data_IF_530385793569
#
_entry.id   IF_530385793569
#
_cell.length_a   1.000
_cell.length_b   1.000
_cell.length_c   1.000
_cell.angle_alpha   90.00
_cell.angle_beta   90.00
_cell.angle_gamma   90.00
#
_symmetry.space_group_name_H-M   'P 1'
#
loop_
_entity.id
_entity.type
_entity.pdbx_description
1 polymer ?
#
# COMPACT_ATOMS: atom_id res chain seq x y z
N UNK A 1 -13.35 -6.88 -17.89
CA UNK A 1 -12.92 -5.73 -17.92
C UNK A 1 -11.86 -5.76 -16.98
N UNK A 2 -10.89 -6.06 -17.22
CA UNK A 2 -9.28 -6.29 -16.74
C UNK A 2 -9.35 -5.03 -15.43
N UNK A 3 -9.41 -5.34 -14.24
CA UNK A 3 -9.59 -4.50 -13.20
C UNK A 3 -7.80 -4.60 -13.07
N UNK A 4 -6.94 -3.62 -12.99
CA UNK A 4 -5.84 -3.13 -12.28
C UNK A 4 -5.68 -2.74 -11.14
N UNK A 5 -5.71 -3.77 -9.98
CA UNK A 5 -5.82 -3.73 -8.86
C UNK A 5 -5.03 -3.55 -7.76
N UNK A 6 -3.34 -3.42 -8.18
CA UNK A 6 -1.64 -3.81 -8.03
C UNK A 6 -1.50 -2.04 -7.21
N UNK A 7 -1.17 -1.72 -6.72
CA UNK A 7 -1.39 -0.67 -6.24
C UNK A 7 0.32 -0.35 -6.89
N UNK A 8 0.48 0.91 -7.54
CA UNK A 8 1.36 1.63 -8.38
C UNK A 8 2.20 2.28 -7.59
N UNK A 9 3.96 2.01 -7.42
CA UNK A 9 4.70 2.82 -6.15
C UNK A 9 5.08 3.86 -6.89
N UNK A 10 5.67 5.09 -6.14
CA UNK A 10 5.89 6.25 -7.15
C UNK A 10 6.92 6.47 -6.20
N UNK A 11 8.18 6.02 -6.24
CA UNK A 11 9.78 5.90 -4.88
C UNK A 11 9.89 8.01 -4.64
N UNK A 12 9.93 8.05 -4.02
CA UNK A 12 11.30 9.48 -3.82
C UNK A 12 12.31 8.65 -2.72
N UNK A 13 13.23 9.38 -2.72
CA UNK A 13 14.57 9.49 -2.15
C UNK A 13 14.87 11.23 -1.23
N UNK A 14 14.92 10.86 -0.38
CA UNK A 14 15.32 12.38 0.80
C UNK A 14 16.24 12.17 1.44
N UNK A 15 17.49 12.76 1.31
CA UNK A 15 18.61 12.96 2.06
C UNK A 15 18.90 13.36 3.37
N UNK A 16 19.47 12.71 3.94
CA UNK A 16 19.82 13.67 5.66
C UNK A 16 21.40 14.11 5.57
N UNK A 17 21.06 15.15 6.39
CA UNK A 17 22.62 15.28 6.89
C UNK A 17 22.73 16.14 7.61
N UNK A 18 23.38 15.74 9.23
CA UNK A 18 23.91 16.97 10.08
C UNK A 18 25.11 18.07 9.74
N UNK A 19 24.39 19.50 10.36
CA UNK A 19 25.31 20.23 10.54
C UNK A 19 26.95 20.11 10.61
N UNK A 20 27.51 19.40 11.24
CA UNK A 20 28.63 18.77 11.80
C UNK A 20 29.56 18.38 10.45
N UNK A 21 28.96 17.73 9.59
CA UNK A 21 29.32 17.16 8.29
C UNK A 21 29.27 17.95 7.00
N UNK A 22 30.13 17.61 5.91
CA UNK A 22 29.59 17.97 4.87
C UNK A 22 28.51 17.58 4.23
N UNK A 23 27.13 18.52 4.13
CA UNK A 23 26.17 18.31 3.11
C UNK A 23 26.59 17.47 1.73
N UNK A 24 27.35 18.32 1.14
CA UNK A 24 27.58 17.62 -0.34
C UNK A 24 27.88 16.29 -0.23
N UNK A 25 28.06 15.68 0.84
CA UNK A 25 29.22 14.38 1.07
C UNK A 25 27.64 13.95 0.67
N UNK A 26 26.11 14.13 1.48
CA UNK A 26 25.60 13.04 1.26
C UNK A 26 24.33 13.64 -0.44
N UNK A 27 24.77 14.56 -0.07
CA UNK A 27 24.06 14.79 -1.82
C UNK A 27 24.58 14.04 -3.04
N UNK A 28 25.82 13.62 -2.72
CA UNK A 28 26.90 12.84 -4.04
C UNK A 28 26.22 11.89 -3.67
N UNK A 29 25.99 11.42 -2.46
CA UNK A 29 26.26 9.81 -2.20
C UNK A 29 24.29 9.29 -2.89
N UNK A 30 23.62 10.52 -2.18
CA UNK A 30 22.14 10.29 -2.78
C UNK A 30 22.31 10.38 -3.95
N UNK A 31 23.00 11.04 -5.33
CA UNK A 31 22.85 10.83 -6.50
C UNK A 31 23.54 9.70 -7.08
N UNK A 32 25.23 9.31 -6.36
CA UNK A 32 25.21 8.06 -6.15
C UNK A 32 24.08 6.70 -6.41
N UNK A 33 23.20 6.76 -6.08
CA UNK A 33 22.20 5.28 -5.40
C UNK A 33 21.09 6.03 -6.27
N UNK A 34 20.51 7.50 -7.15
CA UNK A 34 19.88 7.27 -7.89
C UNK A 34 20.26 6.93 -9.17
N UNK A 35 21.70 7.05 -9.45
CA UNK A 35 22.66 6.70 -10.69
C UNK A 35 22.39 5.07 -10.93
N UNK A 36 22.34 4.48 -9.53
CA UNK A 36 22.62 2.82 -9.23
C UNK A 36 21.03 2.37 -9.84
N UNK A 37 20.42 3.03 -9.44
CA UNK A 37 19.07 2.51 -9.54
C UNK A 37 18.31 2.38 -10.46
N UNK A 38 17.73 0.76 -11.57
CA UNK A 38 17.51 0.63 -12.32
C UNK A 38 16.10 1.20 -12.53
N UNK A 39 15.26 1.52 -11.68
CA UNK A 39 13.33 1.77 -11.98
C UNK A 39 13.61 3.41 -11.74
N UNK A 40 12.13 3.53 -11.47
CA UNK A 40 11.65 4.86 -10.98
C UNK A 40 12.05 5.44 -9.86
N UNK A 41 12.80 6.17 -9.54
CA UNK A 41 13.15 7.25 -8.36
C UNK A 41 13.18 8.53 -8.52
N UNK A 42 12.12 8.85 -7.46
CA UNK A 42 12.26 10.88 -7.36
C UNK A 42 13.69 11.29 -6.52
N UNK A 43 14.40 12.10 -7.19
CA UNK A 43 15.48 12.90 -5.83
C UNK A 43 14.82 13.68 -5.84
N UNK A 44 14.96 14.18 -4.38
CA UNK A 44 14.49 15.48 -3.74
C UNK A 44 15.41 16.14 -3.74
N UNK A 45 15.47 17.34 -4.49
CA UNK A 45 16.51 18.26 -3.96
C UNK A 45 17.28 18.95 -2.64
N UNK A 46 16.07 18.85 -2.17
CA UNK A 46 16.51 19.23 -0.65
C UNK A 46 16.93 18.10 0.17
N UNK A 47 18.42 18.51 0.58
CA UNK A 47 18.60 17.38 1.75
C UNK A 47 18.67 17.95 3.37
N UNK A 48 18.23 17.42 4.13
CA UNK A 48 17.69 17.77 5.49
C UNK A 48 18.80 17.70 6.52
N UNK A 49 18.45 19.27 6.85
CA UNK A 49 19.44 19.82 8.17
C UNK A 49 18.61 20.05 9.83
N UNK A 50 17.29 20.44 9.11
CA UNK A 50 16.55 20.86 10.66
C UNK A 50 14.94 21.00 10.17
N UNK A 51 14.33 20.64 10.72
CA UNK A 51 13.01 20.74 10.70
C UNK A 51 12.38 21.37 9.10
N UNK A 52 12.80 22.88 9.23
CA UNK A 52 12.18 23.63 7.84
C UNK A 52 12.52 22.85 6.87
N UNK A 53 13.93 22.37 6.09
CA UNK A 53 14.19 21.36 5.38
C UNK A 53 13.40 20.30 5.38
N UNK A 54 13.00 19.58 6.48
CA UNK A 54 12.52 18.23 6.39
C UNK A 54 10.99 18.60 5.67
N UNK A 55 10.12 19.69 6.51
CA UNK A 55 8.90 20.24 5.39
C UNK A 55 9.02 20.38 4.22
N UNK A 56 9.97 21.14 3.36
CA UNK A 56 10.14 21.33 2.27
C UNK A 56 10.37 19.93 1.63
N UNK A 57 11.26 19.26 2.00
CA UNK A 57 11.80 18.08 1.14
C UNK A 57 10.44 17.02 1.24
N UNK A 58 9.75 16.60 2.67
CA UNK A 58 8.77 16.15 2.10
C UNK A 58 7.26 16.73 1.06
N UNK A 59 7.25 18.33 1.12
CA UNK A 59 6.22 18.73 0.15
C UNK A 59 6.69 18.43 -1.06
N UNK A 60 8.45 18.17 -1.31
CA UNK A 60 8.51 18.44 -3.19
C UNK A 60 8.53 17.12 -3.55
N UNK A 61 8.89 16.20 -2.54
CA UNK A 61 8.09 14.40 -2.70
C UNK A 61 6.68 14.47 -3.14
N UNK A 62 6.07 15.16 -2.23
CA UNK A 62 4.59 14.81 -2.58
C UNK A 62 4.38 15.63 -4.09
N UNK A 63 4.64 16.86 -3.99
CA UNK A 63 4.40 17.34 -5.13
C UNK A 63 4.77 16.78 -6.33
N UNK A 64 5.61 16.07 -6.60
CA UNK A 64 6.26 14.48 -7.29
C UNK A 64 5.16 13.66 -7.26
N UNK A 65 4.20 13.30 -6.78
CA UNK A 65 3.61 12.62 -6.82
C UNK A 65 4.01 11.34 -5.89
N UNK A 66 4.80 10.90 -5.28
CA UNK A 66 5.64 10.19 -4.96
C UNK A 66 4.74 9.73 -3.48
N UNK A 67 4.91 8.33 -3.36
CA UNK A 67 3.37 7.51 -2.27
C UNK A 67 4.21 6.70 -1.39
N UNK A 68 5.78 6.28 -1.83
CA UNK A 68 6.39 5.85 -1.24
C UNK A 68 8.01 6.56 -1.06
N UNK A 69 8.63 6.27 -0.13
CA UNK A 69 9.53 7.59 0.29
C UNK A 69 11.20 6.52 1.19
N UNK A 70 12.13 6.64 0.57
CA UNK A 70 13.84 6.07 0.94
C UNK A 70 14.35 7.61 1.57
N UNK A 71 14.62 7.46 3.27
CA UNK A 71 15.14 8.26 3.74
C UNK A 71 16.56 8.02 4.13
N UNK A 72 17.57 8.15 3.39
CA UNK A 72 18.89 8.29 3.17
C UNK A 72 19.72 8.85 4.09
N UNK A 73 20.19 8.05 5.24
CA UNK A 73 21.38 9.16 5.77
C UNK A 73 22.88 8.92 5.22
N UNK A 74 23.15 9.80 4.19
CA UNK A 74 24.55 9.80 3.50
C UNK A 74 25.55 10.78 4.67
N UNK A 75 25.32 10.53 5.77
CA UNK A 75 25.98 10.89 6.97
C UNK A 75 25.48 10.83 8.37
N UNK A 76 26.18 11.41 9.27
CA UNK A 76 24.88 11.22 10.65
C UNK A 76 23.90 12.22 10.39
N UNK A 77 22.86 11.68 10.27
CA UNK A 77 21.39 12.57 10.29
C UNK A 77 20.89 13.53 11.31
N UNK A 78 20.04 14.82 11.04
CA UNK A 78 19.80 15.37 12.58
C UNK A 78 18.88 14.21 12.96
N UNK A 79 18.58 13.49 13.95
CA UNK A 79 17.58 12.88 14.84
C UNK A 79 16.21 13.18 14.56
N UNK A 80 16.15 14.34 15.13
CA UNK A 80 14.45 15.12 15.03
C UNK A 80 14.08 15.22 13.63
N UNK A 81 14.49 16.23 12.98
CA UNK A 81 14.08 16.29 11.81
C UNK A 81 14.11 14.94 10.68
N UNK A 82 14.90 13.90 11.10
CA UNK A 82 15.55 12.76 9.83
C UNK A 82 13.57 11.90 9.98
N UNK A 83 13.16 11.99 11.74
CA UNK A 83 12.07 10.98 11.89
C UNK A 83 10.81 11.72 11.50
N UNK A 84 10.99 12.72 11.66
CA UNK A 84 9.65 13.65 11.63
C UNK A 84 9.49 13.92 9.97
N UNK A 85 10.15 13.27 9.13
CA UNK A 85 9.61 12.65 7.46
C UNK A 85 8.70 11.88 7.61
N UNK A 86 8.84 10.52 7.99
CA UNK A 86 8.28 9.81 8.12
C UNK A 86 6.72 10.12 8.69
N UNK A 87 6.98 11.14 9.82
CA UNK A 87 5.72 11.70 10.09
C UNK A 87 4.76 12.61 9.59
N UNK A 88 5.45 13.06 8.67
CA UNK A 88 4.99 14.09 7.76
C UNK A 88 4.52 13.73 6.69
N UNK A 89 4.91 12.58 5.92
CA UNK A 89 4.88 11.72 5.00
C UNK A 89 3.71 10.45 4.73
N UNK A 90 2.64 10.74 4.19
CA UNK A 90 1.48 9.82 4.05
C UNK A 90 2.02 8.37 3.32
N UNK A 91 2.78 8.16 3.69
CA UNK A 91 3.23 6.56 3.01
C UNK A 91 4.37 6.06 3.58
N UNK A 92 4.40 4.86 3.00
CA UNK A 92 5.30 3.73 3.82
C UNK A 92 6.92 4.20 3.68
N UNK A 93 8.05 4.80 4.39
CA UNK A 93 9.43 5.28 4.73
C UNK A 93 10.32 4.35 4.96
N UNK A 94 11.20 4.57 3.80
CA UNK A 94 12.33 3.13 4.13
C UNK A 94 13.65 4.03 5.12
N UNK A 95 14.46 3.41 5.54
CA UNK A 95 15.39 4.17 5.96
C UNK A 95 16.64 3.42 5.99
N UNK A 96 17.92 4.16 5.69
CA UNK A 96 18.83 3.10 5.07
C UNK A 96 20.24 4.16 5.39
N UNK A 97 21.27 4.17 5.36
CA UNK A 97 22.43 4.44 5.10
C UNK A 97 23.80 3.95 4.48
N UNK A 98 24.37 5.36 4.46
CA UNK A 98 25.67 5.01 3.45
C UNK A 98 26.92 4.04 4.02
N UNK A 99 27.71 3.02 3.39
CA UNK A 99 28.24 2.71 3.75
C UNK A 99 29.79 3.81 3.64
N UNK A 100 30.65 3.42 4.95
CA UNK A 100 31.89 4.36 5.23
C UNK A 100 33.39 3.50 4.72
N UNK A 101 34.18 4.43 4.46
CA UNK A 101 35.61 3.79 4.61
C UNK A 101 35.73 3.14 3.18
N UNK A 102 35.66 3.93 2.07
CA UNK A 102 35.91 3.64 0.56
C UNK A 102 37.51 4.55 0.44
N UNK A 103 38.21 4.40 1.80
CA UNK A 103 39.92 5.05 1.70
C UNK A 103 39.81 6.54 1.86
N UNK A 104 38.88 7.62 1.06
CA UNK A 104 38.58 9.05 1.21
C UNK A 104 38.51 9.50 3.14
N UNK A 105 39.49 9.48 3.45
CA UNK A 105 39.74 9.69 4.89
C UNK A 105 39.26 11.32 4.98
N UNK A 106 39.43 12.15 4.08
CA UNK A 106 39.26 13.42 4.22
C UNK A 106 38.24 14.27 3.87
N UNK A 107 37.21 13.72 2.43
CA UNK A 107 36.20 14.28 2.17
C UNK A 107 35.20 12.79 2.37
N UNK A 108 35.78 12.04 2.26
CA UNK A 108 34.50 10.82 2.55
C UNK A 108 33.87 10.25 4.02
N UNK A 109 34.33 11.25 4.65
CA UNK A 109 34.13 11.13 6.21
C UNK A 109 32.85 10.95 6.45
N UNK A 110 31.96 10.50 6.67
CA UNK A 110 31.04 10.55 7.98
C UNK A 110 30.65 10.31 9.18
N UNK A 111 29.14 9.98 9.02
CA UNK A 111 29.09 9.10 10.39
C UNK A 111 27.79 8.30 10.43
N UNK A 112 27.13 7.32 8.89
CA UNK A 112 26.08 7.13 9.11
C UNK A 112 25.38 5.72 9.77
N UNK A 113 26.72 5.23 9.80
CA UNK A 113 26.14 3.70 10.60
C UNK A 113 26.02 4.48 11.84
N UNK A 114 26.75 5.08 12.74
CA UNK A 114 26.06 5.52 13.97
C UNK A 114 24.57 6.54 13.84
N UNK A 115 24.49 7.56 13.39
CA UNK A 115 22.98 7.88 12.52
C UNK A 115 22.08 7.10 12.18
N UNK A 116 22.24 5.74 11.74
CA UNK A 116 21.02 4.68 11.74
C UNK A 116 21.04 3.88 12.30
N UNK A 117 21.98 3.84 13.91
CA UNK A 117 21.57 3.18 15.10
C UNK A 117 20.77 4.29 15.83
N UNK A 118 20.71 5.75 16.07
CA UNK A 118 20.54 6.35 16.89
C UNK A 118 18.98 6.67 15.51
N UNK A 119 18.77 7.00 15.06
CA UNK A 119 17.66 6.69 14.02
C UNK A 119 16.48 5.81 14.07
N UNK A 120 17.12 4.40 14.22
CA UNK A 120 16.21 3.16 14.51
C UNK A 120 15.51 3.45 16.11
N UNK A 121 16.52 4.17 16.78
CA UNK A 121 15.64 4.52 18.36
C UNK A 121 14.45 5.59 18.71
N UNK A 122 15.17 6.40 17.67
CA UNK A 122 14.07 7.87 17.57
C UNK A 122 13.06 7.68 17.27
N UNK A 123 12.77 7.01 16.09
CA UNK A 123 11.64 6.42 15.31
C UNK A 123 10.74 5.76 16.60
N UNK A 124 11.37 4.50 17.84
CA UNK A 124 10.79 3.92 18.23
C UNK A 124 10.16 4.90 19.57
N UNK A 125 10.99 5.32 20.08
CA UNK A 125 10.75 6.75 21.18
C UNK A 125 9.47 7.51 20.55
N UNK A 126 9.54 7.78 19.24
CA UNK A 126 8.44 8.62 18.90
C UNK A 126 6.96 7.77 18.49
N UNK A 127 7.17 6.56 18.35
CA UNK A 127 6.32 5.45 18.27
C UNK A 127 6.03 5.74 16.55
N UNK A 128 6.83 6.14 15.92
CA UNK A 128 6.50 6.54 14.56
C UNK A 128 7.15 5.15 13.69
N UNK A 129 6.36 4.18 12.97
CA UNK A 129 6.54 3.69 11.62
C UNK A 129 7.85 3.75 10.47
N UNK A 130 8.40 2.96 10.22
CA UNK A 130 9.83 2.78 9.08
C UNK A 130 10.21 1.15 8.89
N UNK A 131 10.50 1.26 7.66
CA UNK A 131 10.75 -0.23 6.90
C UNK A 131 12.59 0.32 7.71
N UNK A 132 13.55 -0.51 8.29
CA UNK A 132 14.55 -0.48 8.12
C UNK A 132 15.17 -1.66 7.30
N UNK A 133 15.99 -2.67 6.63
CA UNK A 133 16.37 -4.03 6.28
C UNK A 133 17.31 -4.30 7.33
N UNK A 134 17.81 -5.86 7.59
CA UNK A 134 18.24 -6.21 8.32
C UNK A 134 19.86 -5.72 8.04
N UNK A 135 20.81 -5.49 6.96
CA UNK A 135 21.43 -4.94 7.09
C UNK A 135 21.26 -3.20 6.03
N UNK A 136 20.88 -2.41 6.65
CA UNK A 136 20.59 -1.01 6.28
C UNK A 136 21.71 -0.19 5.85
N UNK A 137 22.72 -0.51 5.99
CA UNK A 137 24.23 0.52 5.32
C UNK A 137 24.84 -0.22 4.21
N UNK A 138 24.90 0.49 3.26
CA UNK A 138 25.49 -0.28 2.09
C UNK A 138 26.00 0.66 1.26
N UNK A 139 26.59 0.40 0.38
CA UNK A 139 27.18 1.41 -1.20
C UNK A 139 25.96 1.41 -1.70
N UNK A 140 26.05 2.48 -2.95
CA UNK A 140 25.19 2.96 -3.69
C UNK A 140 24.21 2.15 -4.19
N UNK A 141 25.11 0.87 -4.92
CA UNK A 141 24.55 -0.47 -5.42
C UNK A 141 23.67 -1.36 -4.51
N UNK A 142 24.25 -1.78 -3.47
CA UNK A 142 23.85 -2.34 -2.35
C UNK A 142 22.09 -1.59 -1.46
N UNK A 143 22.13 -0.21 -1.57
CA UNK A 143 21.11 0.60 -1.19
C UNK A 143 20.11 0.41 -2.27
N UNK A 144 20.59 0.47 -3.50
CA UNK A 144 19.15 0.25 -5.03
C UNK A 144 19.19 -1.21 -5.09
N UNK A 145 19.59 -2.65 -4.56
CA UNK A 145 19.26 -3.43 -4.04
C UNK A 145 17.92 -3.54 -3.24
N UNK A 146 18.45 -2.77 -1.98
CA UNK A 146 17.44 -2.80 -0.65
C UNK A 146 15.94 -2.04 -0.98
N UNK A 147 16.40 -0.66 -2.40
CA UNK A 147 15.27 -0.31 -2.47
C UNK A 147 14.45 -1.28 -3.02
N UNK A 148 14.90 -1.57 -4.27
CA UNK A 148 14.15 -2.82 -5.29
C UNK A 148 13.51 -3.92 -4.36
N UNK A 149 13.89 -4.42 -3.31
CA UNK A 149 13.04 -5.22 -2.15
C UNK A 149 12.18 -4.46 -1.23
N UNK A 150 12.55 -3.62 -0.99
CA UNK A 150 11.40 -2.23 -0.80
C UNK A 150 10.14 -2.12 -1.55
N UNK A 151 10.12 -2.23 -2.34
CA UNK A 151 9.00 -2.21 -3.67
C UNK A 151 7.61 -2.83 -3.48
N UNK A 152 7.71 -4.11 -3.24
CA UNK A 152 6.47 -4.83 -2.85
C UNK A 152 6.12 -4.63 -1.49
N UNK A 153 7.17 -4.15 -0.42
CA UNK A 153 6.44 -4.08 0.74
C UNK A 153 5.57 -2.20 0.70
N UNK A 154 6.17 -1.74 0.21
CA UNK A 154 5.79 -0.55 0.02
C UNK A 154 4.41 -0.76 -0.94
N UNK A 155 4.45 -1.31 -1.84
CA UNK A 155 2.85 -2.04 -2.37
C UNK A 155 1.93 -2.37 -1.67
N UNK A 156 2.46 -3.57 -0.49
CA UNK A 156 1.14 -4.04 0.29
C UNK A 156 0.76 -3.16 1.31
N UNK A 157 1.87 -1.97 1.64
CA UNK A 157 1.12 -1.03 2.72
C UNK A 157 0.44 0.07 2.16
N UNK A 158 0.62 0.83 0.98
CA UNK A 158 -0.30 1.42 0.23
C UNK A 158 -1.54 0.89 -0.23
N UNK A 159 -1.28 -0.56 -0.56
CA UNK A 159 -2.63 -1.57 -0.36
C UNK A 159 -3.94 -1.60 0.42
N UNK A 160 -3.28 -1.96 1.35
CA UNK A 160 -4.08 -1.99 2.98
C UNK A 160 -4.41 -0.39 3.05
N UNK A 161 -3.40 0.47 3.41
CA UNK A 161 -4.23 2.43 3.41
C UNK A 161 -5.04 2.39 2.80
N UNK A 162 -4.95 2.29 1.57
CA UNK A 162 -6.27 2.15 0.44
C UNK A 162 -7.37 1.40 0.56
N UNK A 163 -7.32 0.46 1.37
CA UNK A 163 -8.33 -0.71 1.34
C UNK A 163 -9.39 -0.09 2.46
N UNK A 164 -11.11 -0.12 1.51
CA UNK A 164 -12.27 -0.35 2.00
C UNK A 164 -12.58 -1.94 2.33
N UNK A 165 -12.88 -2.34 3.75
CA UNK A 165 -13.29 -4.02 3.69
C UNK A 165 -14.63 -3.02 3.75
N UNK A 166 -16.39 -3.76 2.80
CA UNK A 166 -17.22 -3.70 2.66
C UNK A 166 -18.16 -5.22 3.33
N UNK A 167 -19.01 -5.44 4.04
CA UNK A 167 -19.33 -6.55 5.03
C UNK A 167 -21.13 -6.96 4.51
N UNK A 168 -21.51 -8.21 4.28
CA UNK A 168 -22.82 -8.45 4.61
C UNK A 168 -22.68 -9.32 5.09
N UNK A 169 -23.45 -9.29 6.25
CA UNK A 169 -23.35 -9.79 7.41
C UNK A 169 -22.25 -10.47 8.68
N UNK A 170 -23.06 -10.37 9.86
CA UNK A 170 -22.16 -11.09 10.80
C UNK A 170 -21.55 -12.24 10.43
N UNK A 171 -20.28 -12.24 10.97
CA UNK A 171 -19.72 -14.14 11.19
C UNK A 171 -20.71 -14.93 11.33
N UNK A 172 -20.32 -16.05 11.65
CA UNK A 172 -21.35 -17.55 11.58
C UNK A 172 -20.79 -17.66 13.35
N UNK A 173 -21.73 -18.26 13.58
CA UNK A 173 -22.12 -18.17 15.21
C UNK A 173 -20.07 -18.92 15.86
N UNK A 174 -19.47 -20.06 14.70
CA UNK A 174 -18.86 -21.31 15.77
C UNK A 174 -17.31 -20.51 14.49
N UNK A 175 -17.62 -19.09 13.92
CA UNK A 175 -16.10 -18.91 13.56
C UNK A 175 -15.35 -17.75 13.69
N UNK A 176 -15.27 -18.28 15.11
CA UNK A 176 -14.48 -17.14 16.00
C UNK A 176 -13.00 -16.74 15.27
N UNK A 177 -12.58 -17.66 14.42
CA UNK A 177 -11.12 -17.43 13.72
C UNK A 177 -11.31 -15.89 12.65
N UNK A 178 -12.70 -16.12 12.38
CA UNK A 178 -13.15 -15.04 11.11
C UNK A 178 -13.44 -13.58 11.60
N UNK A 179 -13.16 -13.48 13.06
CA UNK A 179 -13.49 -12.07 13.29
C UNK A 179 -12.45 -11.10 13.08
N UNK A 180 -13.28 -10.00 12.73
CA UNK A 180 -11.96 -9.05 11.73
C UNK A 180 -12.12 -7.97 13.18
N UNK A 181 -11.14 -7.54 14.17
CA UNK A 181 -11.09 -6.77 14.71
C UNK A 181 -10.92 -5.62 14.25
N UNK A 182 -11.81 -4.42 14.55
CA UNK A 182 -12.31 -3.19 13.54
C UNK A 182 -11.23 -2.32 14.49
N UNK A 183 -10.48 -1.80 15.50
CA UNK A 183 -9.51 -0.96 15.86
C UNK A 183 -8.27 -1.50 15.37
N UNK A 184 -8.18 -3.14 15.15
CA UNK A 184 -6.36 -3.50 14.38
C UNK A 184 -6.31 -2.82 13.30
N UNK A 185 -7.60 -3.13 11.98
CA UNK A 185 -8.00 -2.58 10.83
C UNK A 185 -7.76 -0.94 10.70
N UNK A 186 -8.56 -0.75 11.59
CA UNK A 186 -8.16 1.18 11.40
C UNK A 186 -7.11 1.73 12.17
N UNK A 187 -6.21 1.19 12.94
CA UNK A 187 -4.56 0.99 13.19
C UNK A 187 -4.02 0.89 11.67
N UNK A 188 -4.43 -0.09 10.54
CA UNK A 188 -3.53 0.19 9.17
C UNK A 188 -3.88 1.20 8.56
N UNK A 189 -5.17 1.69 8.49
CA UNK A 189 -5.91 2.61 7.60
C UNK A 189 -6.75 1.91 7.04
N UNK A 190 -7.17 1.01 6.60
CA UNK A 190 -8.54 0.30 6.11
C UNK A 190 -9.47 0.89 6.73
N UNK A 191 -10.44 1.21 5.56
CA UNK A 191 -12.05 1.52 6.06
C UNK A 191 -13.22 0.62 6.04
N UNK A 192 -13.75 0.64 7.02
CA UNK A 192 -14.82 -0.33 7.07
C UNK A 192 -16.14 0.15 6.93
N UNK A 193 -16.87 -0.77 6.23
CA UNK A 193 -18.45 -0.65 6.04
C UNK A 193 -19.11 -2.03 6.46
N UNK A 194 -19.74 -2.25 7.46
CA UNK A 194 -20.83 -3.31 7.72
C UNK A 194 -22.50 -2.92 7.41
N UNK A 195 -22.93 -3.94 6.52
CA UNK A 195 -24.32 -3.96 5.81
C UNK A 195 -25.00 -5.12 6.14
N UNK A 196 -26.05 -5.52 6.21
CA UNK A 196 -26.75 -6.72 6.22
C UNK A 196 -26.69 -7.26 5.27
N UNK A 197 -26.81 -8.72 5.56
CA UNK A 197 -27.33 -9.68 4.10
C UNK A 197 -28.67 -9.25 3.37
N UNK A 198 -29.70 -8.50 4.35
CA UNK A 198 -31.01 -8.07 3.81
C UNK A 198 -30.75 -6.65 2.49
N UNK A 199 -29.51 -6.05 3.05
CA UNK A 199 -29.38 -4.48 2.08
C UNK A 199 -28.53 -5.28 0.78
N UNK A 200 -28.07 -6.69 0.89
CA UNK A 200 -27.42 -7.26 -0.15
C UNK A 200 -28.45 -7.87 -1.04
N UNK A 201 -29.20 -8.37 -0.54
CA UNK A 201 -30.69 -8.95 -1.16
C UNK A 201 -31.71 -7.87 -2.00
N UNK A 202 -31.33 -6.87 -0.93
CA UNK A 202 -32.90 -5.97 -1.78
C UNK A 202 -31.91 -5.04 -3.30
N UNK A 203 -30.20 -4.89 -2.59
CA UNK A 203 -29.79 -4.39 -3.86
C UNK A 203 -29.41 -5.43 -5.15
N UNK A 204 -29.57 -6.83 -4.92
CA UNK A 204 -29.66 -7.69 -5.60
C UNK A 204 -30.67 -7.84 -6.34
N UNK A 205 -31.91 -7.40 -5.83
CA UNK A 205 -33.53 -8.17 -6.14
C UNK A 205 -33.67 -6.43 -7.33
N UNK A 206 -33.55 -5.16 -6.87
CA UNK A 206 -32.86 -3.97 -7.71
C UNK A 206 -32.70 -3.99 -8.75
N UNK A 207 -31.31 -5.17 -9.01
CA UNK A 207 -30.55 -5.13 -10.21
C UNK A 207 -31.32 -6.52 -11.34
N UNK A 208 -32.28 -6.69 -10.93
CA UNK A 208 -33.32 -7.59 -11.60
C UNK A 208 -33.97 -6.68 -13.17
N UNK A 209 -33.37 -7.91 -14.53
CA UNK A 209 -33.22 -6.88 -15.62
C UNK A 209 -32.62 -6.08 -16.34
N UNK A 210 -31.38 -5.96 -15.17
CA UNK A 210 -30.45 -5.06 -16.11
C UNK A 210 -29.65 -5.55 -17.15
N UNK A 211 -30.21 -4.54 -17.84
CA UNK A 211 -29.31 -4.66 -19.83
C UNK A 211 -27.75 -5.20 -19.52
N UNK A 212 -26.79 -5.02 -18.70
CA UNK A 212 -25.91 -5.54 -18.66
C UNK A 212 -25.48 -7.21 -18.32
N UNK A 213 -26.53 -7.49 -18.26
CA UNK A 213 -26.69 -9.06 -17.44
C UNK A 213 -26.17 -10.21 -18.55
N UNK A 214 -26.79 -10.11 -19.62
CA UNK A 214 -26.47 -10.86 -20.88
C UNK A 214 -25.49 -10.88 -21.31
N UNK A 215 -24.77 -10.09 -20.91
CA UNK A 215 -23.27 -9.36 -21.41
C UNK A 215 -22.21 -9.97 -20.52
N UNK A 216 -22.38 -9.83 -19.11
CA UNK A 216 -22.09 -10.43 -18.33
C UNK A 216 -21.84 -12.06 -18.10
N UNK A 217 -23.17 -12.12 -18.50
CA UNK A 217 -23.33 -13.97 -18.29
C UNK A 217 -22.79 -14.79 -19.60
N UNK A 218 -22.61 -14.01 -20.91
CA UNK A 218 -21.88 -14.25 -21.99
C UNK A 218 -20.72 -14.65 -21.85
N UNK A 219 -20.27 -13.41 -20.75
CA UNK A 219 -19.05 -13.58 -20.49
C UNK A 219 -17.90 -14.49 -19.44
N UNK A 220 -19.03 -15.06 -18.61
CA UNK A 220 -19.24 -16.31 -17.75
C UNK A 220 -18.83 -17.41 -18.56
N UNK A 221 -20.23 -17.60 -19.52
CA UNK A 221 -20.34 -19.02 -20.37
C UNK A 221 -19.15 -18.86 -21.30
N UNK A 222 -18.38 -17.83 -21.95
CA UNK A 222 -17.18 -18.13 -22.55
C UNK A 222 -16.21 -18.60 -21.41
N UNK A 223 -15.51 -17.97 -20.37
CA UNK A 223 -14.98 -18.66 -19.55
C UNK A 223 -14.98 -20.05 -18.92
N UNK A 224 -16.14 -20.23 -18.61
CA UNK A 224 -16.42 -21.53 -18.06
C UNK A 224 -16.50 -22.55 -19.10
N UNK A 225 -16.91 -22.36 -20.53
CA UNK A 225 -16.94 -23.36 -21.14
C UNK A 225 -18.20 -24.40 -21.65
N UNK A 226 -18.19 -24.59 -23.30
CA UNK A 226 -19.57 -24.86 -23.45
C UNK A 226 -19.95 -26.33 -22.59
N UNK A 227 -20.97 -26.45 -21.95
CA UNK A 227 -21.61 -27.61 -21.57
C UNK A 227 -21.10 -27.89 -20.09
N UNK A 228 -20.30 -26.72 -19.23
CA UNK A 228 -19.87 -26.63 -17.78
C UNK A 228 -20.86 -25.83 -16.96
N UNK A 229 -21.83 -24.98 -18.04
CA UNK A 229 -22.61 -24.15 -16.92
C UNK A 229 -23.95 -24.68 -16.85
N UNK A 230 -25.13 -23.72 -16.13
CA UNK A 230 -26.43 -23.77 -16.18
C UNK A 230 -26.83 -22.27 -17.03
N UNK A 231 -27.45 -21.90 -17.83
CA UNK A 231 -27.82 -20.75 -18.35
C UNK A 231 -28.54 -19.90 -16.88
N UNK A 232 -29.70 -20.45 -16.48
CA UNK A 232 -30.28 -19.96 -15.19
C UNK A 232 -29.44 -19.30 -14.46
N UNK A 233 -28.53 -20.27 -13.72
CA UNK A 233 -27.91 -19.76 -12.99
C UNK A 233 -26.45 -18.71 -13.56
N UNK A 234 -26.16 -18.59 -14.78
CA UNK A 234 -24.99 -17.49 -15.15
C UNK A 234 -25.91 -15.68 -14.82
N UNK A 235 -27.50 -16.45 -15.33
CA UNK A 235 -27.78 -14.63 -15.48
C UNK A 235 -27.92 -14.42 -13.79
N UNK A 236 -28.45 -15.60 -12.90
CA UNK A 236 -28.13 -14.44 -11.45
C UNK A 236 -27.08 -14.37 -10.91
N UNK A 237 -25.72 -15.16 -11.18
CA UNK A 237 -24.75 -14.54 -11.14
C UNK A 237 -24.13 -13.29 -11.67
N UNK A 238 -24.01 -13.40 -12.85
CA UNK A 238 -24.11 -12.00 -13.52
C UNK A 238 -24.65 -10.51 -12.90
N UNK A 239 -26.04 -11.22 -12.51
CA UNK A 239 -26.71 -9.79 -11.87
C UNK A 239 -26.02 -9.73 -10.20
N UNK A 240 -25.52 -10.29 -9.76
CA UNK A 240 -25.12 -10.42 -8.31
C UNK A 240 -23.58 -9.98 -8.60
N UNK A 241 -22.37 -10.68 -9.53
CA UNK A 241 -21.69 -9.62 -10.20
C UNK A 241 -21.50 -7.93 -10.29
N UNK A 242 -22.65 -7.68 -10.78
CA UNK A 242 -23.31 -6.27 -11.10
C UNK A 242 -23.75 -5.54 -9.84
N UNK A 243 -24.13 -6.57 -9.06
CA UNK A 243 -24.43 -5.47 -7.83
C UNK A 243 -23.51 -5.26 -6.98
N UNK A 244 -22.77 -6.24 -6.85
CA UNK A 244 -21.50 -5.78 -5.88
C UNK A 244 -20.37 -4.40 -6.60
N UNK A 245 -20.38 -5.03 -7.92
CA UNK A 245 -19.60 -3.96 -8.36
C UNK A 245 -20.43 -2.65 -8.88
N UNK A 246 -21.44 -2.37 -8.98
CA UNK A 246 -22.00 -0.92 -8.42
C UNK A 246 -21.89 -0.69 -7.00
N UNK A 247 -21.73 -1.52 -5.95
CA UNK A 247 -21.66 -1.41 -4.85
C UNK A 247 -21.01 -0.79 -4.14
N UNK A 248 -19.82 -1.28 -4.66
CA UNK A 248 -18.12 -0.90 -4.70
C UNK A 248 -18.09 0.56 -5.20
N UNK A 249 -18.58 0.72 -6.29
CA UNK A 249 -18.41 2.16 -6.87
C UNK A 249 -19.36 3.52 -6.17
N UNK A 250 -20.51 2.91 -5.63
CA UNK A 250 -21.58 3.68 -5.00
C UNK A 250 -20.48 4.11 -3.48
N UNK A 251 -19.89 3.17 -2.93
CA UNK A 251 -19.81 2.97 -1.46
C UNK A 251 -17.90 3.44 -1.23
N UNK A 252 -17.51 2.56 -2.01
CA UNK A 252 -15.53 3.16 -1.83
C UNK A 252 -15.43 4.58 -1.58
N UNK A 253 -15.83 5.79 -1.83
CA UNK A 253 -15.39 6.83 -1.23
C UNK A 253 -13.98 7.14 -1.79
N UNK A 254 -13.38 7.73 -0.96
CA UNK A 254 -12.26 8.33 -0.97
C UNK A 254 -11.16 7.07 -1.53
N UNK A 255 -11.65 5.52 -0.40
CA UNK A 255 -10.27 4.13 -0.79
C UNK A 255 -10.23 4.19 -2.07
N UNK A 256 -8.81 3.52 -2.73
CA UNK A 256 -8.62 2.97 -3.50
C UNK A 256 -8.99 2.00 -3.91
N UNK A 257 -8.94 1.18 -2.92
CA UNK A 257 -9.57 -0.94 -3.08
C UNK A 257 -10.71 -1.36 -2.59
N UNK A 258 -11.51 -1.74 -2.38
CA UNK A 258 -12.57 -2.51 -2.02
C UNK A 258 -12.53 -4.22 -1.86
N UNK A 259 -12.47 -4.45 -1.08
CA UNK A 259 -12.60 -6.44 -0.71
C UNK A 259 -14.34 -6.15 -0.24
N UNK A 260 -14.92 -7.34 -0.31
CA UNK A 260 -16.05 -7.78 -0.18
C UNK A 260 -16.09 -8.86 1.03
N UNK A 261 -16.75 -8.54 1.85
CA UNK A 261 -16.93 -9.99 2.98
C UNK A 261 -18.27 -10.59 3.31
N UNK A 262 -18.64 -11.10 2.59
CA UNK A 262 -19.71 -11.58 2.73
C UNK A 262 -20.34 -12.74 3.68
N UNK A 263 -21.07 -13.16 3.93
CA UNK A 263 -22.01 -14.45 5.08
C UNK A 263 -22.29 -14.92 3.27
N UNK A 264 -21.83 -15.97 3.00
CA UNK A 264 -22.29 -16.83 2.22
C UNK A 264 -23.20 -18.04 2.30
N UNK A 265 -23.37 -18.94 4.12
CA UNK A 265 -23.86 -19.46 4.47
C UNK A 265 -24.56 -18.67 5.83
N UNK A 266 -25.74 -19.32 6.31
CA UNK A 266 -27.05 -20.45 5.34
C UNK A 266 -27.67 -19.96 5.19
N UNK A 267 -28.40 -18.37 5.01
CA UNK A 267 -29.44 -17.99 4.11
C UNK A 267 -29.10 -17.62 2.69
N UNK A 268 -27.83 -17.67 2.15
CA UNK A 268 -27.41 -16.95 0.82
C UNK A 268 -28.10 -18.21 0.01
N UNK A 269 -27.99 -19.28 -0.15
CA UNK A 269 -28.13 -20.10 -0.95
C UNK A 269 -29.72 -20.33 -1.15
N UNK A 270 -30.56 -20.20 0.19
CA UNK A 270 -32.16 -20.43 -0.20
C UNK A 270 -32.74 -18.65 -0.59
N UNK A 271 -31.80 -17.99 -0.16
CA UNK A 271 -32.41 -16.64 -1.05
C UNK A 271 -32.01 -16.20 -2.21
N UNK A 272 -31.01 -16.45 -2.70
CA UNK A 272 -30.32 -15.94 -3.74
C UNK A 272 -30.43 -16.87 -4.89
N UNK A 273 -30.73 -18.71 -4.69
CA UNK A 273 -30.88 -19.73 -5.33
C UNK A 273 -29.52 -20.39 -6.06
N UNK A 274 -27.98 -19.49 -5.31
CA UNK A 274 -26.37 -19.99 -5.43
C UNK A 274 -25.70 -19.70 -4.66
N UNK A 275 -24.21 -20.29 -4.87
CA UNK A 275 -23.55 -19.96 -3.70
C UNK A 275 -22.67 -19.07 -4.55
N UNK A 276 -21.90 -17.93 -3.60
CA UNK A 276 -21.68 -16.89 -4.57
C UNK A 276 -19.94 -16.73 -4.65
N UNK A 277 -19.53 -18.18 -4.36
CA UNK A 277 -17.99 -18.29 -4.41
C UNK A 277 -17.62 -17.85 -6.47
N UNK A 278 -18.32 -18.64 -7.27
CA UNK A 278 -17.67 -18.65 -8.59
C UNK A 278 -17.52 -17.01 -8.88
N UNK A 279 -18.38 -16.00 -8.39
CA UNK A 279 -18.73 -14.68 -8.50
C UNK A 279 -17.53 -13.91 -7.96
N UNK A 280 -17.48 -14.54 -6.54
CA UNK A 280 -15.83 -14.27 -5.59
C UNK A 280 -15.04 -14.39 -6.08
N UNK A 281 -14.69 -15.71 -6.86
CA UNK A 281 -13.48 -16.15 -7.39
C UNK A 281 -13.09 -15.15 -8.98
N UNK A 282 -14.14 -14.48 -9.35
CA UNK A 282 -13.81 -13.56 -10.90
C UNK A 282 -12.98 -12.84 -10.57
N UNK A 283 -13.61 -11.87 -9.04
CA UNK A 283 -13.43 -10.46 -8.65
C UNK A 283 -12.23 -10.32 -7.44
N UNK A 284 -11.82 -11.61 -7.47
CA UNK A 284 -10.36 -11.70 -6.42
C UNK A 284 -8.94 -11.59 -7.75
#
# INVERSE_FOLDING_TARGET
MMLTNIPEVKLGIIAVSRDCFPIALSVKRRAAIKAAYKGELYECPVTVENELDMLKAVKDVQDAGCNALVVFLGNFGPETPETLIAKNFDGPCMFVAAAEGDGDMINGRGDAYCGMLNCSYNLGMRHLNGYIPEYPVGTADDIAKMIADFVPVARAVLGVMGLKIITFGPRPQDFFACNAPIKGLYELGIEIEENSELDLLVSYKAHAGDKRIAEVAADMAKEMGEGKYYPEMLERMAQFELTLLDWAEAHKGARKYVAFADKCWPAFPEQFGFEPCYVNSRLA
#
